data_IF_584572788796
#
_entry.id   IF_584572788796
#
_cell.length_a   1.000
_cell.length_b   1.000
_cell.length_c   1.000
_cell.angle_alpha   90.00
_cell.angle_beta   90.00
_cell.angle_gamma   90.00
#
_symmetry.space_group_name_H-M   'P 1'
#
loop_
_entity.id
_entity.type
_entity.pdbx_description
1 polymer ?
#
# COMPACT_ATOMS: atom_id res chain seq x y z
N UNK A 1 0.07 36.64 -4.06
CA UNK A 1 0.63 36.03 -2.92
C UNK A 1 0.43 34.11 -3.46
N UNK A 2 1.43 33.88 -2.82
CA UNK A 2 1.39 32.40 -3.23
C UNK A 2 1.52 31.38 -1.63
N UNK A 3 0.95 30.75 -0.91
CA UNK A 3 0.89 30.26 0.28
C UNK A 3 1.08 28.73 0.03
N UNK A 4 2.07 28.18 0.55
CA UNK A 4 1.93 26.51 0.75
C UNK A 4 2.09 26.28 2.54
N UNK A 5 1.49 25.05 2.50
CA UNK A 5 1.11 24.73 3.88
C UNK A 5 1.53 22.95 3.90
N UNK A 6 2.41 23.18 4.62
CA UNK A 6 3.11 21.73 4.93
C UNK A 6 2.98 21.05 6.42
N UNK A 7 2.53 20.12 5.93
CA UNK A 7 3.08 19.05 7.39
C UNK A 7 3.33 17.83 7.12
N UNK A 8 4.02 16.94 7.95
CA UNK A 8 4.45 15.56 7.82
C UNK A 8 3.94 14.55 8.92
N UNK A 9 3.89 13.50 8.69
CA UNK A 9 3.75 12.31 9.95
C UNK A 9 4.82 11.53 10.23
N UNK A 10 5.32 11.24 11.50
CA UNK A 10 6.59 10.64 11.30
C UNK A 10 5.84 8.91 11.91
N UNK A 11 6.43 8.10 11.48
CA UNK A 11 6.01 6.76 11.56
C UNK A 11 7.49 5.88 12.62
N UNK A 12 7.59 5.34 13.73
CA UNK A 12 9.11 4.82 13.52
C UNK A 12 8.89 3.50 13.82
N UNK A 13 8.10 2.83 12.78
CA UNK A 13 8.13 1.28 12.18
C UNK A 13 7.70 1.50 11.06
N UNK A 14 7.66 2.44 10.04
CA UNK A 14 7.18 2.49 8.77
C UNK A 14 7.42 3.78 8.16
N UNK A 15 6.86 3.67 7.12
CA UNK A 15 7.16 4.77 5.70
C UNK A 15 6.41 6.36 6.11
N UNK A 16 7.60 7.67 6.77
CA UNK A 16 6.71 8.72 7.26
C UNK A 16 6.72 9.56 5.53
N UNK A 17 5.58 10.50 5.76
CA UNK A 17 4.65 11.20 4.61
C UNK A 17 5.00 12.83 4.75
N UNK A 18 4.61 13.22 3.94
CA UNK A 18 4.62 14.98 3.67
C UNK A 18 3.21 14.96 2.73
N UNK A 19 2.60 16.00 3.70
CA UNK A 19 0.91 16.18 3.13
C UNK A 19 1.46 17.82 2.88
N UNK A 20 1.19 18.46 1.35
CA UNK A 20 1.41 19.68 0.94
C UNK A 20 -0.32 20.26 0.47
N UNK A 21 -0.26 21.56 0.65
CA UNK A 21 -1.32 22.39 -0.05
C UNK A 21 -0.73 23.33 -0.21
N UNK A 22 -1.01 24.16 -1.91
CA UNK A 22 -0.63 25.25 -2.95
C UNK A 22 -1.69 25.97 -2.81
N UNK A 23 -1.74 27.24 -2.41
CA UNK A 23 -3.16 28.47 -2.64
C UNK A 23 -2.07 29.67 -3.10
N UNK A 24 -3.19 29.96 -3.75
CA UNK A 24 -2.42 31.40 -4.85
C UNK A 24 -3.63 32.49 -5.00
N UNK A 25 -3.79 33.40 -3.97
CA UNK A 25 -4.68 34.25 -3.92
C UNK A 25 -5.62 33.67 -3.25
N UNK A 26 -5.64 32.89 -2.30
CA UNK A 26 -6.77 32.38 -1.52
C UNK A 26 -7.03 31.33 -1.88
N UNK A 27 -7.40 30.91 -3.74
CA UNK A 27 -8.02 29.70 -3.92
C UNK A 27 -6.70 28.44 -3.80
N UNK A 28 -6.97 27.34 -3.48
CA UNK A 28 -6.38 26.13 -3.61
C UNK A 28 -6.02 25.83 -5.43
N UNK A 29 -4.63 25.66 -5.93
CA UNK A 29 -4.01 25.66 -6.87
C UNK A 29 -4.08 23.97 -7.22
N UNK A 30 -2.94 23.19 -5.74
CA UNK A 30 -2.28 21.95 -5.84
C UNK A 30 -2.74 21.11 -4.88
N UNK A 31 -2.56 20.28 -4.54
CA UNK A 31 -2.51 18.96 -3.04
C UNK A 31 -1.61 17.95 -3.93
N UNK A 32 -0.26 17.51 -2.70
CA UNK A 32 0.33 16.36 -2.77
C UNK A 32 0.74 16.09 -1.55
N UNK A 33 1.25 14.43 -1.60
CA UNK A 33 1.64 13.79 -0.91
C UNK A 33 2.92 13.25 -1.40
N UNK A 34 4.01 13.42 -0.62
CA UNK A 34 5.20 12.31 -0.73
C UNK A 34 5.76 11.93 0.17
N UNK A 35 6.66 10.76 0.41
CA UNK A 35 7.37 9.93 0.71
C UNK A 35 9.00 11.09 1.95
N UNK A 36 8.56 11.29 3.50
CA UNK A 36 9.67 11.78 3.84
C UNK A 36 11.32 10.87 3.35
N UNK A 37 12.70 11.64 3.04
CA UNK A 37 13.73 11.22 1.88
C UNK A 37 14.28 10.09 3.55
N UNK A 38 15.15 9.35 3.62
CA UNK A 38 16.28 9.14 3.83
C UNK A 38 16.18 8.25 5.74
N UNK A 39 15.47 8.24 5.83
CA UNK A 39 14.53 7.60 7.14
C UNK A 39 14.61 8.40 7.77
N UNK A 40 13.71 9.14 8.08
CA UNK A 40 14.22 10.43 9.78
C UNK A 40 13.93 9.75 10.71
N UNK A 41 14.61 10.18 11.89
CA UNK A 41 14.75 9.61 13.10
C UNK A 41 13.77 10.10 14.01
N UNK A 42 12.92 11.27 13.70
CA UNK A 42 12.43 11.53 15.08
C UNK A 42 11.41 12.68 14.00
N UNK A 43 10.21 12.98 14.46
CA UNK A 43 9.86 13.81 14.18
C UNK A 43 10.03 15.47 13.81
N UNK A 44 10.98 15.81 14.63
CA UNK A 44 11.75 17.47 13.65
C UNK A 44 12.23 17.39 12.65
N UNK A 45 12.79 15.80 12.36
CA UNK A 45 13.41 15.59 11.17
C UNK A 45 12.07 15.70 10.01
N UNK A 46 11.39 14.62 9.88
CA UNK A 46 10.39 14.99 8.93
C UNK A 46 9.56 16.56 8.99
N UNK A 47 9.48 17.37 9.89
CA UNK A 47 9.10 18.62 10.09
C UNK A 47 9.93 19.59 8.64
N UNK A 48 10.95 19.52 9.04
CA UNK A 48 12.56 20.08 8.34
C UNK A 48 12.02 19.48 6.66
N UNK A 49 12.33 18.34 6.43
CA UNK A 49 11.92 17.75 5.08
C UNK A 49 10.40 17.97 4.17
N UNK A 50 9.75 18.56 5.31
CA UNK A 50 8.43 19.36 5.04
C UNK A 50 8.52 20.68 4.10
N UNK A 51 9.13 21.16 5.34
CA UNK A 51 9.90 22.66 4.76
C UNK A 51 10.19 22.60 3.56
N UNK A 52 11.24 21.98 3.52
CA UNK A 52 12.22 21.32 1.89
C UNK A 52 11.48 21.15 1.00
N UNK A 53 10.57 20.32 1.16
CA UNK A 53 9.72 19.76 -0.11
C UNK A 53 8.74 21.26 -0.41
N UNK A 54 8.59 22.26 0.77
CA UNK A 54 7.60 23.44 0.37
C UNK A 54 8.23 24.24 -0.21
N UNK A 55 9.73 24.48 -0.27
CA UNK A 55 10.42 25.43 -0.91
C UNK A 55 10.69 24.82 -2.70
N UNK A 56 10.41 23.15 -2.84
CA UNK A 56 10.00 22.86 -4.35
C UNK A 56 8.94 23.07 -4.65
N UNK A 57 7.62 23.24 -3.90
CA UNK A 57 6.73 23.74 -4.52
C UNK A 57 6.56 25.23 -4.81
N UNK A 58 7.19 25.74 -4.09
CA UNK A 58 7.59 27.68 -4.33
C UNK A 58 8.16 27.73 -5.59
N UNK A 59 8.94 26.60 -5.51
CA UNK A 59 10.03 27.00 -7.24
C UNK A 59 9.17 26.25 -8.64
N UNK A 60 8.39 25.67 -8.03
CA UNK A 60 7.35 24.97 -8.89
C UNK A 60 6.32 26.01 -9.94
N UNK A 61 5.49 26.53 -8.22
CA UNK A 61 4.18 27.37 -8.77
C UNK A 61 4.23 28.68 -8.80
N UNK A 62 5.27 29.08 -8.40
CA UNK A 62 6.02 30.64 -8.48
C UNK A 62 5.75 31.51 -9.33
N UNK A 63 5.25 32.28 -9.66
CA UNK A 63 5.15 33.06 -11.05
C UNK A 63 5.15 34.51 -11.01
N UNK A 64 6.47 35.16 -9.99
CA UNK A 64 6.75 36.67 -9.58
C UNK A 64 5.65 37.01 -8.79
N UNK A 65 5.45 36.16 -8.16
CA UNK A 65 4.49 36.40 -6.60
C UNK A 65 5.37 37.35 -5.81
N UNK A 66 4.68 38.47 -5.45
CA UNK A 66 5.14 39.57 -4.84
C UNK A 66 5.57 38.85 -3.59
N UNK A 67 4.82 37.95 -2.61
CA UNK A 67 4.56 37.96 -1.41
C UNK A 67 4.50 36.37 -1.78
N UNK A 68 5.18 35.47 -0.59
CA UNK A 68 5.36 33.96 -0.54
C UNK A 68 5.16 33.50 1.09
N UNK A 69 4.76 32.75 1.55
CA UNK A 69 4.69 32.18 3.07
C UNK A 69 4.27 30.55 2.47
N UNK A 70 5.20 30.50 3.68
CA UNK A 70 5.38 28.76 3.71
C UNK A 70 5.09 28.79 5.50
N UNK A 71 3.95 28.16 5.25
CA UNK A 71 3.09 27.60 6.86
C UNK A 71 3.41 26.09 6.85
N UNK A 72 3.63 26.09 8.90
CA UNK A 72 3.68 24.86 9.54
C UNK A 72 3.26 24.82 10.69
N UNK A 73 3.36 23.79 10.99
CA UNK A 73 2.58 23.47 12.70
C UNK A 73 3.25 23.39 14.07
N UNK A 74 4.75 22.35 13.27
CA UNK A 74 5.71 22.93 14.11
C UNK A 74 6.73 23.99 14.52
N UNK A 75 5.89 24.75 15.64
CA UNK A 75 7.31 26.21 16.19
C UNK A 75 8.17 25.46 16.09
N UNK A 76 9.04 24.33 16.22
CA UNK A 76 10.27 24.27 16.69
C UNK A 76 11.14 24.20 15.46
N UNK A 77 10.17 23.48 14.43
CA UNK A 77 10.82 23.37 12.57
C UNK A 77 10.89 24.77 11.99
N UNK A 78 9.55 25.86 12.24
CA UNK A 78 9.82 26.95 11.43
C UNK A 78 10.80 27.33 12.07
N UNK A 79 10.91 27.71 13.54
CA UNK A 79 12.40 28.74 14.13
C UNK A 79 14.11 27.45 13.51
N UNK A 80 13.69 26.49 13.48
CA UNK A 80 15.41 25.86 12.94
C UNK A 80 15.29 26.13 11.16
N UNK A 81 14.15 26.53 10.15
CA UNK A 81 14.05 26.67 9.18
C UNK A 81 14.80 27.89 9.09
N UNK A 82 13.69 28.96 9.55
CA UNK A 82 14.15 30.38 9.44
C UNK A 82 15.64 30.96 10.04
N UNK A 83 16.17 29.78 10.55
CA UNK A 83 18.04 30.15 10.82
C UNK A 83 18.72 29.23 9.87
N UNK A 84 18.20 28.68 8.65
CA UNK A 84 19.16 28.18 7.70
C UNK A 84 18.24 28.67 6.39
N UNK A 85 17.65 29.68 6.20
CA UNK A 85 16.57 30.02 5.06
C UNK A 85 17.02 31.27 4.38
N UNK A 86 18.63 31.47 4.61
CA UNK A 86 19.51 32.77 4.16
C UNK A 86 19.45 32.05 2.42
N UNK A 87 19.69 31.16 2.37
CA UNK A 87 19.84 30.50 1.21
C UNK A 87 18.81 30.61 -0.20
N UNK A 88 17.56 30.30 0.72
CA UNK A 88 15.75 30.78 -0.21
C UNK A 88 15.62 32.15 -0.16
N UNK A 89 16.16 32.94 0.97
CA UNK A 89 16.17 34.53 0.48
C UNK A 89 16.18 35.06 -0.24
N UNK A 90 18.01 34.59 -1.05
CA UNK A 90 18.30 34.75 -1.67
C UNK A 90 18.10 34.13 -3.18
N UNK A 91 17.63 33.04 -3.62
CA UNK A 91 16.73 32.59 -4.41
C UNK A 91 15.50 33.22 -5.01
N UNK A 92 14.78 33.60 -3.80
CA UNK A 92 13.66 34.57 -3.76
C UNK A 92 13.56 35.49 -3.78
N UNK A 93 14.91 36.37 -3.70
CA UNK A 93 14.97 38.04 -3.46
C UNK A 93 14.22 39.43 -3.99
N UNK A 94 13.40 38.45 -5.44
CA UNK A 94 12.60 39.59 -5.88
C UNK A 94 11.13 39.60 -5.54
N UNK A 95 10.92 38.36 -4.37
CA UNK A 95 9.67 38.59 -3.53
C UNK A 95 9.96 38.42 -1.90
N UNK A 96 9.29 38.51 -1.11
CA UNK A 96 9.17 38.31 0.33
C UNK A 96 8.67 37.07 0.73
N UNK A 97 9.88 36.11 0.76
CA UNK A 97 9.39 35.10 1.40
C UNK A 97 9.38 34.81 3.27
N UNK A 98 8.62 34.11 3.34
CA UNK A 98 8.20 34.19 4.96
C UNK A 98 8.15 32.35 5.58
N UNK A 99 8.31 32.22 6.59
CA UNK A 99 8.06 30.74 6.89
C UNK A 99 7.71 31.14 8.32
N UNK A 100 6.10 30.53 8.71
CA UNK A 100 5.56 31.03 9.45
C UNK A 100 4.51 29.75 10.05
N UNK A 101 4.66 29.97 11.24
CA UNK A 101 3.80 28.59 12.29
C UNK A 101 2.31 29.42 12.60
N UNK A 102 1.79 28.07 12.22
CA UNK A 102 -0.01 28.27 11.77
C UNK A 102 -0.38 27.26 12.61
N UNK A 103 -1.67 27.11 13.56
CA UNK A 103 -2.23 26.27 14.03
C UNK A 103 -2.76 25.05 13.06
N UNK A 104 -2.74 24.00 13.47
CA UNK A 104 -3.12 22.38 13.12
C UNK A 104 -4.73 22.86 12.96
N UNK A 105 -5.63 23.64 13.39
CA UNK A 105 -6.77 23.25 13.29
C UNK A 105 -7.41 24.77 11.94
N UNK A 106 -6.49 25.13 11.49
CA UNK A 106 -6.53 25.91 10.38
C UNK A 106 -7.15 25.08 8.95
N UNK A 107 -8.02 25.46 8.20
CA UNK A 107 -8.40 24.50 7.02
C UNK A 107 -7.11 23.69 6.33
N UNK A 108 -6.66 24.40 5.37
CA UNK A 108 -5.14 24.15 4.98
C UNK A 108 -4.44 23.48 5.74
N UNK A 109 -4.09 23.93 6.65
CA UNK A 109 -2.96 22.62 7.44
C UNK A 109 -3.66 21.65 8.37
N UNK A 110 -5.18 21.29 8.34
CA UNK A 110 -5.47 20.16 8.39
C UNK A 110 -5.63 19.26 7.27
N UNK A 111 -5.91 20.00 6.04
CA UNK A 111 -5.80 19.19 4.77
C UNK A 111 -4.06 19.01 4.83
N UNK A 112 -3.37 19.49 4.91
CA UNK A 112 -2.04 19.19 5.09
C UNK A 112 -1.33 17.87 5.78
N UNK A 113 -1.79 18.11 6.95
CA UNK A 113 -2.03 16.76 7.95
C UNK A 113 -2.56 15.85 7.24
N UNK A 114 -4.23 15.91 7.05
CA UNK A 114 -5.02 14.69 6.28
C UNK A 114 -4.12 13.75 5.74
N UNK A 115 -3.30 14.80 4.15
CA UNK A 115 -2.56 13.91 3.34
C UNK A 115 -1.37 13.72 3.56
N UNK A 116 -0.33 14.25 4.56
CA UNK A 116 0.34 13.23 5.68
C UNK A 116 0.33 11.48 5.99
N UNK A 117 -1.19 11.72 6.80
CA UNK A 117 -1.44 10.06 7.54
C UNK A 117 -2.67 9.72 6.83
N UNK A 118 -3.60 10.08 5.62
CA UNK A 118 -4.79 9.28 5.68
C UNK A 118 -4.58 8.97 3.96
N UNK A 119 -3.34 9.37 3.63
CA UNK A 119 -3.02 9.27 1.55
C UNK A 119 -2.89 7.68 1.35
N UNK A 120 -4.11 6.83 0.05
CA UNK A 120 -3.87 5.64 0.02
C UNK A 120 -2.26 5.50 -0.40
N UNK A 121 -1.41 4.75 0.36
CA UNK A 121 0.02 4.44 0.04
C UNK A 121 -0.30 3.20 -1.24
N UNK A 122 0.12 3.22 -2.25
CA UNK A 122 0.60 1.86 -3.14
C UNK A 122 1.18 1.42 -2.70
N UNK A 123 1.61 0.51 -2.07
CA UNK A 123 2.89 -0.12 -1.83
C UNK A 123 3.46 -0.74 -3.14
N UNK A 124 4.50 -0.20 -3.89
CA UNK A 124 4.83 -0.48 -5.40
C UNK A 124 6.60 -1.50 -5.26
N UNK A 125 6.39 -2.01 -3.69
CA UNK A 125 7.71 -3.17 -2.90
C UNK A 125 7.31 -4.20 -3.15
N UNK A 126 5.94 -4.85 -2.99
CA UNK A 126 4.86 -6.07 -3.06
C UNK A 126 5.39 -6.41 -5.12
N UNK A 127 6.39 -7.17 -5.21
CA UNK A 127 6.22 -7.99 -6.29
C UNK A 127 5.00 -8.38 -7.21
N UNK A 128 4.39 -7.55 -7.87
CA UNK A 128 3.14 -8.05 -8.83
C UNK A 128 3.07 -8.75 -9.76
N UNK A 129 2.80 -10.01 -9.88
CA UNK A 129 2.60 -11.21 -10.42
C UNK A 129 1.35 -11.19 -11.51
N UNK A 130 1.55 -11.71 -12.87
CA UNK A 130 0.50 -11.71 -13.90
C UNK A 130 -0.73 -12.67 -12.99
N UNK A 131 -1.84 -11.65 -13.59
CA UNK A 131 -3.21 -12.20 -13.01
C UNK A 131 -3.53 -13.03 -14.82
N UNK A 132 -4.03 -14.62 -14.80
CA UNK A 132 -4.53 -15.17 -16.03
C UNK A 132 -5.79 -15.41 -15.18
N UNK A 133 -7.17 -14.92 -16.22
CA UNK A 133 -8.37 -15.79 -16.24
C UNK A 133 -8.34 -17.35 -16.45
N UNK A 134 -8.73 -17.70 -15.15
CA UNK A 134 -9.22 -19.45 -15.77
C UNK A 134 -10.19 -19.73 -16.42
N UNK A 135 -11.83 -18.79 -17.00
CA UNK A 135 -12.07 -19.24 -17.65
C UNK A 135 -12.08 -19.31 -19.06
N UNK A 136 -10.49 -18.66 -19.56
CA UNK A 136 -10.30 -18.59 -21.04
C UNK A 136 -9.25 -19.61 -20.97
N UNK A 137 -8.89 -20.38 -20.32
CA UNK A 137 -7.36 -21.13 -20.18
C UNK A 137 -7.51 -22.61 -19.84
N UNK A 138 -8.05 -23.21 -21.16
CA UNK A 138 -8.11 -24.90 -20.88
C UNK A 138 -7.19 -25.33 -20.28
N UNK A 139 -5.57 -24.76 -20.35
CA UNK A 139 -4.74 -25.59 -20.13
C UNK A 139 -4.87 -25.49 -18.65
N UNK A 140 -5.36 -24.38 -18.05
CA UNK A 140 -4.79 -24.34 -16.37
C UNK A 140 -5.94 -25.28 -16.19
N UNK A 141 -6.58 -25.15 -16.59
CA UNK A 141 -7.76 -26.11 -16.09
C UNK A 141 -7.39 -27.77 -15.61
N UNK A 142 -7.04 -28.36 -17.20
CA UNK A 142 -6.63 -29.20 -17.32
C UNK A 142 -5.19 -29.59 -16.51
N UNK A 143 -4.27 -28.62 -16.27
CA UNK A 143 -3.62 -28.80 -15.29
C UNK A 143 -3.49 -29.13 -13.88
N UNK A 144 -4.59 -28.21 -13.15
CA UNK A 144 -5.27 -28.61 -11.97
C UNK A 144 -5.49 -29.77 -11.73
N UNK A 145 -6.13 -29.87 -12.76
CA UNK A 145 -6.88 -31.74 -13.03
C UNK A 145 -6.06 -32.87 -13.04
N UNK A 146 -5.26 -32.60 -14.10
CA UNK A 146 -4.55 -33.85 -14.18
C UNK A 146 -2.89 -33.99 -13.69
N UNK A 147 -2.55 -32.78 -13.49
CA UNK A 147 -1.35 -32.64 -12.28
C UNK A 147 -1.35 -32.36 -11.11
N UNK A 148 -2.46 -32.55 -10.75
CA UNK A 148 -3.08 -32.33 -9.23
C UNK A 148 -2.36 -31.25 -8.49
N UNK A 149 -2.45 -29.83 -9.42
CA UNK A 149 -1.37 -28.68 -8.84
C UNK A 149 -2.51 -28.04 -7.80
N UNK A 150 -1.57 -27.80 -6.95
CA UNK A 150 -1.83 -27.27 -5.27
C UNK A 150 -2.65 -25.79 -6.21
N UNK A 151 -3.97 -25.69 -5.74
CA UNK A 151 -4.63 -24.25 -5.81
C UNK A 151 -4.66 -23.60 -4.20
N UNK A 152 -3.98 -22.39 -3.80
CA UNK A 152 -3.90 -21.59 -2.78
C UNK A 152 -5.59 -20.78 -3.12
N UNK A 153 -6.12 -20.18 -1.74
CA UNK A 153 -6.73 -19.28 -1.81
C UNK A 153 -7.24 -19.19 -0.18
N UNK A 154 -8.09 -17.69 -0.05
CA UNK A 154 -7.75 -17.42 1.51
C UNK A 154 -9.66 -16.83 1.25
N UNK A 155 -9.72 -17.62 2.42
CA UNK A 155 -11.47 -17.84 2.75
C UNK A 155 -11.62 -16.36 4.21
N UNK A 156 -12.37 -15.94 4.23
CA UNK A 156 -12.60 -15.03 5.14
C UNK A 156 -13.69 -16.03 5.85
N UNK A 157 -12.85 -16.01 7.73
CA UNK A 157 -13.69 -16.65 8.59
C UNK A 157 -14.50 -15.78 9.99
N UNK A 158 -15.97 -15.73 9.73
CA UNK A 158 -16.94 -14.91 10.20
C UNK A 158 -17.16 -15.01 11.50
N UNK A 159 -16.71 -16.14 12.25
CA UNK A 159 -16.80 -16.37 13.57
C UNK A 159 -15.40 -15.71 14.15
N UNK A 160 -14.38 -15.76 13.48
CA UNK A 160 -13.33 -15.15 14.01
C UNK A 160 -12.75 -13.49 13.86
N UNK A 161 -14.30 -13.68 12.81
CA UNK A 161 -13.66 -11.95 12.39
C UNK A 161 -14.85 -10.87 13.60
N UNK A 162 -14.57 -9.16 13.38
CA UNK A 162 -15.18 -8.43 13.89
C UNK A 162 -15.26 -7.23 13.45
N UNK A 163 -15.71 -6.11 14.04
CA UNK A 163 -15.66 -4.67 12.99
C UNK A 163 -14.55 -4.47 12.95
N UNK A 164 -13.67 -4.54 14.39
CA UNK A 164 -12.02 -4.57 14.14
C UNK A 164 -11.07 -5.08 13.60
N UNK A 165 -11.13 -6.39 13.16
CA UNK A 165 -10.28 -7.28 12.55
C UNK A 165 -10.85 -8.06 11.92
N UNK A 166 -10.70 -8.36 10.53
CA UNK A 166 -10.72 -9.49 9.74
C UNK A 166 -9.85 -10.73 9.59
N UNK A 167 -10.58 -11.90 9.86
CA UNK A 167 -9.67 -13.51 10.14
C UNK A 167 -10.03 -13.82 8.72
N UNK A 168 -8.64 -14.45 8.33
CA UNK A 168 -8.66 -15.28 6.95
C UNK A 168 -8.12 -16.55 7.35
N UNK A 169 -8.56 -17.75 6.53
CA UNK A 169 -8.07 -18.92 6.54
C UNK A 169 -7.58 -19.25 5.08
N UNK A 170 -6.13 -19.91 5.30
CA UNK A 170 -5.21 -20.29 3.68
C UNK A 170 -5.68 -21.90 3.71
N UNK A 171 -6.35 -21.70 2.65
CA UNK A 171 -7.47 -23.21 2.31
C UNK A 171 -6.13 -23.64 1.21
N UNK A 172 -5.29 -24.81 1.00
CA UNK A 172 -4.35 -25.43 0.10
C UNK A 172 -5.22 -26.57 -0.32
N UNK A 173 -5.92 -26.83 -1.51
CA UNK A 173 -6.27 -28.28 -2.31
C UNK A 173 -5.95 -28.61 -3.39
N UNK A 174 -6.38 -29.78 -4.08
CA UNK A 174 -6.33 -30.18 -5.15
C UNK A 174 -7.88 -30.29 -5.51
N UNK A 175 -7.94 -30.97 -6.88
CA UNK A 175 -9.39 -31.44 -7.23
C UNK A 175 -9.91 -32.65 -6.56
N UNK A 176 -9.41 -33.18 -5.89
CA UNK A 176 -9.66 -34.29 -5.21
C UNK A 176 -10.14 -34.32 -3.57
N UNK A 177 -8.74 -33.53 -2.81
CA UNK A 177 -8.86 -33.04 -1.58
C UNK A 177 -8.48 -31.92 -0.67
N UNK A 178 -8.89 -31.51 0.25
CA UNK A 178 -8.36 -30.32 0.99
C UNK A 178 -7.19 -31.28 1.41
N UNK A 179 -5.89 -30.30 1.50
CA UNK A 179 -4.33 -30.13 2.14
C UNK A 179 -4.40 -29.93 3.04
N UNK A 180 -4.29 -28.47 3.19
CA UNK A 180 -4.70 -28.14 4.48
C UNK A 180 -5.59 -26.80 4.67
N UNK A 181 -5.92 -26.33 5.59
CA UNK A 181 -7.26 -25.57 5.98
C UNK A 181 -6.78 -25.07 7.51
N UNK A 182 -5.80 -25.17 7.85
CA UNK A 182 -5.52 -25.19 9.45
C UNK A 182 -4.67 -24.01 9.53
N UNK A 183 -4.64 -23.06 8.66
CA UNK A 183 -3.67 -21.50 9.25
C UNK A 183 -4.59 -20.65 9.05
N UNK A 184 -4.70 -19.75 9.99
CA UNK A 184 -5.76 -18.88 9.77
C UNK A 184 -4.93 -17.58 10.36
N UNK A 185 -5.15 -16.13 9.51
CA UNK A 185 -4.24 -15.16 9.55
C UNK A 185 -5.11 -14.18 10.06
N UNK A 186 -5.13 -13.18 11.49
CA UNK A 186 -5.93 -12.49 12.11
C UNK A 186 -5.03 -10.69 11.86
N UNK A 187 -6.13 -9.65 11.14
CA UNK A 187 -5.20 -8.73 10.67
C UNK A 187 -6.16 -7.84 10.96
N UNK A 188 -5.96 -6.24 11.63
CA UNK A 188 -6.26 -5.81 12.12
C UNK A 188 -7.53 -4.64 11.00
N UNK A 189 -8.51 -4.52 11.27
CA UNK A 189 -8.96 -3.76 9.95
C UNK A 189 -8.55 -1.83 10.36
N UNK A 190 -7.41 -1.62 9.32
CA UNK A 190 -7.43 0.27 9.33
C UNK A 190 -6.67 0.63 8.18
N UNK A 191 -7.64 1.27 7.30
CA UNK A 191 -6.76 1.92 6.14
C UNK A 191 -6.82 0.81 5.02
N UNK A 192 -6.55 2.00 3.89
CA UNK A 192 -6.17 1.03 2.00
C UNK A 192 -4.90 0.14 3.02
N UNK A 193 -5.44 -1.08 1.88
CA UNK A 193 -3.99 -1.89 2.36
C UNK A 193 -4.13 -3.38 3.41
N UNK A 194 -5.22 -3.49 3.74
CA UNK A 194 -5.72 -4.64 4.92
C UNK A 194 -5.67 -5.65 4.44
N UNK A 195 -5.68 -5.88 3.10
CA UNK A 195 -5.58 -7.39 2.08
C UNK A 195 -4.07 -7.36 1.90
N UNK A 196 -3.40 -6.66 1.61
CA UNK A 196 -1.95 -6.42 1.24
C UNK A 196 -0.72 -6.69 2.54
N UNK A 197 -1.61 -6.54 3.50
CA UNK A 197 -0.61 -6.83 4.79
C UNK A 197 -1.26 -7.72 5.16
N UNK A 198 -2.56 -8.71 4.85
CA UNK A 198 -2.95 -10.24 4.84
C UNK A 198 -1.79 -10.70 4.20
N UNK A 199 -1.40 -10.55 2.41
CA UNK A 199 -0.72 -11.31 1.93
C UNK A 199 0.82 -11.50 2.15
N UNK A 200 0.87 -9.92 2.95
CA UNK A 200 2.62 -10.05 3.54
C UNK A 200 2.99 -11.00 4.79
N UNK A 201 1.90 -11.15 5.57
CA UNK A 201 1.87 -12.46 6.67
C UNK A 201 1.91 -13.59 6.14
N UNK A 202 1.21 -13.68 5.17
CA UNK A 202 0.79 -15.42 4.71
C UNK A 202 2.76 -15.76 3.74
N UNK A 203 2.99 -14.47 2.97
CA UNK A 203 4.51 -14.48 2.45
C UNK A 203 5.21 -15.02 3.30
N UNK A 204 5.45 -13.94 4.61
CA UNK A 204 6.59 -14.15 5.70
C UNK A 204 6.47 -15.56 6.01
N UNK A 205 4.97 -16.25 6.22
CA UNK A 205 4.24 -17.86 6.99
C UNK A 205 5.16 -18.68 6.20
N UNK A 206 4.83 -18.38 4.83
CA UNK A 206 4.97 -19.56 3.52
C UNK A 206 6.33 -19.06 2.88
N UNK A 207 7.07 -18.40 3.62
CA UNK A 207 8.78 -18.22 3.50
C UNK A 207 9.77 -18.97 4.73
N UNK A 208 8.74 -19.33 5.67
CA UNK A 208 9.44 -20.26 7.07
C UNK A 208 9.83 -20.95 6.56
N UNK A 209 11.00 -21.93 6.81
CA UNK A 209 11.83 -23.28 6.31
C UNK A 209 10.48 -24.75 7.42
N UNK A 210 10.21 -24.55 8.55
CA UNK A 210 9.21 -25.27 9.39
C UNK A 210 8.04 -25.17 8.45
N UNK A 211 7.87 -24.23 8.18
CA UNK A 211 6.30 -23.83 7.41
C UNK A 211 6.19 -24.52 6.09
N UNK A 212 7.10 -24.52 5.38
CA UNK A 212 7.31 -25.52 4.30
C UNK A 212 7.51 -26.79 4.11
N UNK A 213 8.44 -26.93 5.59
CA UNK A 213 8.78 -28.81 5.79
C UNK A 213 7.14 -29.18 6.30
N UNK A 214 6.28 -28.67 7.14
CA UNK A 214 5.15 -28.90 7.20
C UNK A 214 3.95 -29.05 6.24
N UNK A 215 4.46 -28.30 5.42
CA UNK A 215 3.26 -28.09 4.36
C UNK A 215 3.86 -29.52 3.17
N UNK A 216 4.95 -29.66 3.00
CA UNK A 216 5.30 -30.76 2.05
C UNK A 216 5.09 -32.24 2.98
N UNK A 217 5.18 -32.15 4.06
CA UNK A 217 5.03 -33.35 4.73
C UNK A 217 3.12 -33.62 4.19
N UNK A 218 2.66 -33.01 3.91
CA UNK A 218 0.97 -32.69 4.07
C UNK A 218 0.47 -32.76 2.43
N UNK A 219 2.02 -33.22 1.41
CA UNK A 219 1.61 -33.07 -0.18
C UNK A 219 1.95 -31.98 -0.99
N UNK A 220 1.83 -31.31 -0.12
CA UNK A 220 1.79 -29.85 -0.69
C UNK A 220 3.20 -29.44 -1.69
N UNK A 221 2.72 -28.29 -2.61
CA UNK A 221 4.43 -28.03 -3.55
C UNK A 221 3.75 -26.91 -3.83
N UNK A 222 4.42 -25.54 -3.50
CA UNK A 222 4.16 -24.30 -3.71
C UNK A 222 4.70 -23.80 -5.05
N UNK A 223 5.84 -24.72 -5.59
CA UNK A 223 6.30 -24.49 -7.12
C UNK A 223 5.15 -24.81 -7.91
N UNK A 224 4.79 -24.31 -9.14
CA UNK A 224 3.91 -24.51 -10.24
C UNK A 224 2.30 -24.52 -9.79
N UNK A 225 2.18 -23.94 -8.50
CA UNK A 225 1.24 -23.88 -8.08
C UNK A 225 0.23 -22.64 -8.19
N UNK A 226 -0.95 -22.65 -7.89
CA UNK A 226 -2.11 -21.61 -8.37
C UNK A 226 -2.05 -20.81 -6.81
N UNK A 227 -2.39 -19.21 -7.47
CA UNK A 227 -2.83 -18.79 -6.11
C UNK A 227 -4.12 -18.22 -6.99
N UNK A 228 -5.57 -18.53 -6.43
CA UNK A 228 -6.68 -18.12 -6.94
C UNK A 228 -7.17 -16.93 -5.85
N UNK A 229 -7.38 -15.41 -6.97
CA UNK A 229 -7.76 -14.41 -6.49
C UNK A 229 -9.56 -14.46 -5.97
N UNK A 230 -9.76 -14.37 -5.01
CA UNK A 230 -11.30 -14.55 -4.62
C UNK A 230 -12.13 -13.35 -4.45
N UNK A 231 -12.94 -12.97 -4.38
CA UNK A 231 -13.83 -11.79 -3.70
C UNK A 231 -13.31 -11.19 -2.57
N UNK A 232 -13.01 -11.81 -1.91
CA UNK A 232 -12.20 -11.79 -0.40
C UNK A 232 -10.84 -11.49 -0.35
N UNK A 233 -10.17 -11.78 -1.63
CA UNK A 233 -8.97 -10.97 -1.67
C UNK A 233 -8.98 -10.12 -3.16
N UNK A 234 -9.83 -9.72 -3.63
CA UNK A 234 -9.76 -8.63 -4.40
C UNK A 234 -9.03 -7.51 -4.60
N UNK A 235 -9.07 -6.95 -3.62
CA UNK A 235 -8.33 -5.64 -3.00
C UNK A 235 -6.42 -6.05 -3.25
N UNK A 236 -6.15 -7.07 -3.60
CA UNK A 236 -4.79 -7.48 -3.55
C UNK A 236 -4.63 -6.95 -5.02
N UNK A 237 -5.63 -7.11 -6.02
CA UNK A 237 -5.37 -6.93 -7.32
C UNK A 237 -4.67 -4.66 -7.40
N UNK A 238 -3.72 -4.64 -8.22
CA UNK A 238 -3.29 -3.43 -8.36
C UNK A 238 -3.81 -3.07 -9.69
N UNK A 239 -3.53 -3.51 -10.64
CA UNK A 239 -3.94 -3.21 -11.61
C UNK A 239 -5.40 -3.84 -12.64
N UNK A 240 -5.35 -3.57 -14.08
CA UNK A 240 -6.11 -4.92 -14.64
C UNK A 240 -5.75 -6.07 -15.01
N UNK A 241 -4.01 -6.36 -15.00
CA UNK A 241 -3.30 -7.68 -14.95
C UNK A 241 -2.20 -8.22 -13.91
N UNK A 242 -2.47 -7.30 -13.14
CA UNK A 242 -1.60 -7.75 -12.45
C UNK A 242 -2.32 -7.32 -10.52
N UNK A 243 -1.68 -8.54 -9.82
CA UNK A 243 -2.28 -8.51 -8.22
C UNK A 243 -0.56 -8.77 -7.43
N UNK A 244 -0.67 -8.20 -6.03
CA UNK A 244 -0.51 -9.19 -4.71
C UNK A 244 0.06 -10.59 -4.58
N UNK A 245 1.02 -11.25 -5.11
CA UNK A 245 0.98 -12.95 -4.52
C UNK A 245 0.66 -13.16 -2.70
N UNK A 246 0.01 -13.79 -2.34
CA UNK A 246 0.44 -14.56 -1.03
C UNK A 246 1.52 -15.49 -0.88
N UNK A 247 2.04 -15.58 -2.28
CA UNK A 247 3.31 -16.91 -2.17
C UNK A 247 4.95 -16.35 -2.48
N UNK A 248 5.87 -16.57 -1.85
CA UNK A 248 7.00 -16.19 -2.16
C UNK A 248 7.32 -15.38 -3.56
N UNK A 249 7.45 -14.19 -3.83
CA UNK A 249 8.60 -14.53 -5.69
C UNK A 249 9.25 -15.22 -5.95
N UNK A 250 10.43 -15.59 -5.23
CA UNK A 250 10.84 -16.21 -6.00
C UNK A 250 10.75 -18.18 -5.21
N UNK A 251 9.27 -18.35 -5.76
CA UNK A 251 9.01 -19.79 -6.21
C UNK A 251 8.27 -19.36 -7.24
N UNK A 252 8.35 -20.13 -8.25
CA UNK A 252 7.29 -20.04 -9.40
C UNK A 252 5.92 -20.72 -9.06
N UNK A 253 4.71 -19.47 -9.46
CA UNK A 253 3.55 -20.05 -9.18
C UNK A 253 2.76 -19.43 -10.22
N UNK A 254 1.31 -19.15 -10.15
CA UNK A 254 0.44 -18.42 -11.48
C UNK A 254 -0.81 -17.72 -10.22
N UNK A 255 -1.03 -16.84 -10.32
CA UNK A 255 -2.29 -16.11 -9.95
C UNK A 255 -3.19 -16.21 -11.15
N UNK A 256 -4.41 -17.03 -10.15
CA UNK A 256 -5.80 -17.08 -11.54
C UNK A 256 -6.73 -16.42 -10.57
N UNK A 257 -7.64 -16.43 -12.03
CA UNK A 257 -8.99 -15.13 -11.31
C UNK A 257 -10.29 -15.80 -12.48
N UNK A 258 -11.49 -15.57 -11.72
CA UNK A 258 -12.60 -15.28 -12.83
C UNK A 258 -13.07 -13.96 -13.12
N UNK A 259 -13.18 -12.98 -13.38
CA UNK A 259 -13.69 -11.88 -13.92
C UNK A 259 -14.80 -12.12 -13.46
N UNK A 260 -15.84 -12.50 -13.69
CA UNK A 260 -17.22 -12.48 -13.28
C UNK A 260 -17.54 -13.73 -11.99
N UNK A 261 -17.00 -14.85 -11.84
CA UNK A 261 -17.70 -15.72 -10.78
C UNK A 261 -16.23 -16.11 -10.17
N UNK A 262 -15.02 -15.24 -9.15
CA UNK A 262 -14.15 -15.57 -8.46
C UNK A 262 -14.22 -16.68 -7.51
N UNK A 263 -14.69 -17.43 -6.83
CA UNK A 263 -15.85 -18.41 -6.22
C UNK A 263 -14.71 -19.34 -6.25
N UNK A 264 -13.90 -20.16 -5.53
CA UNK A 264 -13.22 -21.71 -5.34
C UNK A 264 -14.52 -22.79 -6.49
N UNK A 265 -15.76 -22.78 -5.82
CA UNK A 265 -16.45 -23.78 -6.25
C UNK A 265 -16.71 -23.19 -7.91
N UNK A 266 -16.53 -21.92 -8.24
CA UNK A 266 -16.44 -21.99 -9.96
C UNK A 266 -15.64 -22.79 -10.56
N UNK A 267 -14.36 -22.50 -9.88
CA UNK A 267 -12.91 -22.90 -10.53
C UNK A 267 -13.19 -24.42 -10.83
N UNK A 268 -13.35 -25.29 -9.17
CA UNK A 268 -13.56 -26.55 -9.48
C UNK A 268 -14.52 -27.26 -10.59
N UNK A 269 -15.58 -26.71 -10.20
CA UNK A 269 -17.30 -26.75 -11.28
C UNK A 269 -16.52 -26.93 -12.64
N UNK A 270 -15.89 -25.71 -13.04
CA UNK A 270 -14.80 -25.80 -14.86
C UNK A 270 -14.16 -27.14 -14.62
N UNK A 271 -12.97 -27.07 -13.97
CA UNK A 271 -12.13 -28.03 -13.75
C UNK A 271 -12.44 -29.68 -13.89
N UNK A 272 -13.51 -29.77 -13.10
CA UNK A 272 -14.29 -30.68 -13.32
C UNK A 272 -13.94 -31.86 -14.99
N UNK A 273 -14.48 -31.15 -15.66
CA UNK A 273 -14.27 -31.21 -17.06
C UNK A 273 -13.50 -31.87 -17.77
N UNK A 274 -12.17 -31.51 -16.96
CA UNK A 274 -10.93 -32.51 -17.65
C UNK A 274 -10.90 -34.02 -16.69
N UNK A 275 -11.61 -34.21 -15.67
CA UNK A 275 -11.20 -35.42 -15.29
C UNK A 275 -11.44 -36.98 -16.43
#
# INVERSE_FOLDING_TARGET
MLEVYCDSSYNENGDSYIGCVVLREGRQIHQSTTEVRDNPRNNLDCELDALDFAISLVRIFSKGDKEIVVYNDSTEAVKNFQGKAEGAEQEFSGSGISFEYIPREKMYQAAADSLSKKFPVFFSSTAMCSVESFSRREDILSDITRNKSSVFYLEKVPEMSSNKKTCYRLVVRTMEKILSDDRFYTIKKGGPGTQVKAAEEIRKDLSNPEVLSSLKSKGIRLENSYFLLTDETWGLRGTDSQACSILPPSIPHKIICDEVDRSPQNLFKRAERFR
#
